data_IF_772322650209
#
_entry.id   IF_772322650209
#
_cell.length_a   1.000
_cell.length_b   1.000
_cell.length_c   1.000
_cell.angle_alpha   90.00
_cell.angle_beta   90.00
_cell.angle_gamma   90.00
#
_symmetry.space_group_name_H-M   'P 1'
#
loop_
_entity.id
_entity.type
_entity.pdbx_description
1 polymer ?
#
# COMPACT_ATOMS: atom_id res chain seq x y z
N UNK A 1 -3.94 3.60 -0.67
CA UNK A 1 -2.65 4.41 -0.01
C UNK A 1 -1.27 4.15 -0.86
N UNK A 2 -0.34 5.51 -1.11
CA UNK A 2 0.57 4.85 -1.66
C UNK A 2 1.79 5.04 -1.06
N UNK A 3 2.57 4.20 -1.52
CA UNK A 3 4.21 3.39 -0.49
C UNK A 3 5.09 3.95 -1.50
N UNK A 4 6.16 5.08 -1.39
CA UNK A 4 7.34 5.41 -2.00
C UNK A 4 8.59 4.81 -0.91
N UNK A 5 10.03 4.92 -1.65
CA UNK A 5 11.08 5.18 -0.51
C UNK A 5 11.08 6.49 0.65
N UNK A 6 10.50 7.60 0.05
CA UNK A 6 10.36 8.27 0.87
C UNK A 6 9.11 8.27 2.27
N UNK A 7 8.27 7.07 2.33
CA UNK A 7 7.50 6.69 2.99
C UNK A 7 8.14 5.77 4.02
N UNK A 8 8.94 4.49 3.22
CA UNK A 8 9.59 3.91 4.12
C UNK A 8 10.57 4.10 4.47
N UNK A 9 11.40 5.08 4.46
CA UNK A 9 11.96 5.86 5.12
C UNK A 9 11.05 6.76 6.56
N UNK A 10 10.01 6.99 6.20
CA UNK A 10 9.22 7.93 7.63
C UNK A 10 8.75 6.87 8.33
N UNK A 11 8.21 5.98 7.71
CA UNK A 11 7.91 4.68 9.01
C UNK A 11 9.13 3.63 9.49
N UNK A 12 10.09 3.64 8.83
CA UNK A 12 11.47 2.73 9.87
C UNK A 12 12.21 3.23 10.96
N UNK A 13 11.30 4.75 11.67
CA UNK A 13 11.85 5.62 12.38
C UNK A 13 10.97 5.72 13.25
N UNK A 14 9.26 5.52 13.03
CA UNK A 14 8.21 5.95 13.78
C UNK A 14 7.43 5.01 14.35
N UNK A 15 7.86 4.50 15.59
CA UNK A 15 7.37 3.18 16.84
C UNK A 15 6.04 3.74 16.67
N UNK A 16 5.35 5.02 16.31
CA UNK A 16 3.98 5.08 17.00
C UNK A 16 3.26 5.14 15.43
N UNK A 17 3.79 5.07 14.67
CA UNK A 17 3.43 5.38 13.25
C UNK A 17 2.24 3.67 13.45
N UNK A 18 2.63 2.66 13.68
CA UNK A 18 2.11 1.73 13.96
C UNK A 18 0.80 1.45 14.39
N UNK A 19 0.07 2.60 15.46
CA UNK A 19 -1.05 2.35 15.95
C UNK A 19 -1.99 2.92 14.82
N UNK A 20 -1.54 4.12 14.60
CA UNK A 20 -3.00 4.57 13.19
C UNK A 20 -2.87 4.05 12.33
N UNK A 21 -1.38 3.34 11.76
CA UNK A 21 -1.74 2.53 10.50
C UNK A 21 -2.37 0.76 11.14
N UNK A 22 -2.04 0.53 12.28
CA UNK A 22 -2.72 -0.52 12.47
C UNK A 22 -4.33 -0.10 12.59
N UNK A 23 -4.86 0.63 12.97
CA UNK A 23 -6.23 1.59 12.99
C UNK A 23 -6.96 0.83 11.24
N UNK A 24 -5.99 1.64 10.37
CA UNK A 24 -6.51 1.41 9.07
C UNK A 24 -6.74 0.19 8.63
N UNK A 25 -5.50 -0.63 9.03
CA UNK A 25 -5.41 -2.19 8.68
C UNK A 25 -6.11 -2.64 9.51
N UNK A 26 -7.10 -2.61 10.34
CA UNK A 26 -8.16 -3.36 11.13
C UNK A 26 -9.27 -3.55 10.53
N UNK A 27 -9.66 -2.94 9.01
CA UNK A 27 -10.61 -2.32 8.33
C UNK A 27 -10.90 -2.92 6.60
N UNK A 28 -9.93 -3.84 6.77
CA UNK A 28 -9.55 -4.30 5.26
C UNK A 28 -9.57 -3.84 3.89
N UNK A 29 -9.96 -1.91 4.61
CA UNK A 29 -10.04 -1.10 3.05
C UNK A 29 -8.34 -0.70 2.33
N UNK A 30 -7.67 -1.16 2.93
CA UNK A 30 -6.46 -1.14 2.18
C UNK A 30 -5.53 -1.21 0.95
N UNK A 31 -5.90 -0.99 0.10
CA UNK A 31 -5.16 -1.46 -1.41
C UNK A 31 -3.83 -0.46 -1.27
N UNK A 32 -2.32 -1.32 -0.83
CA UNK A 32 -1.48 -0.50 -1.21
C UNK A 32 -0.68 -0.69 -2.26
N UNK A 33 -0.47 0.96 -2.90
CA UNK A 33 0.45 0.54 -4.09
C UNK A 33 1.48 1.44 -4.23
N UNK A 34 2.34 0.23 -4.15
CA UNK A 34 4.42 0.78 -4.60
C UNK A 34 4.32 1.39 -5.48
N UNK A 35 5.61 2.55 -5.31
CA UNK A 35 5.79 3.50 -6.20
C UNK A 35 7.29 3.54 -6.09
N UNK A 36 7.97 2.65 -7.11
CA UNK A 36 9.56 3.16 -6.91
C UNK A 36 10.11 2.74 -5.87
N UNK A 37 9.50 2.14 -5.64
CA UNK A 37 10.00 0.47 -4.49
C UNK A 37 9.06 -0.69 -4.94
N UNK A 38 9.03 -1.62 -3.46
CA UNK A 38 8.83 -2.87 -3.94
C UNK A 38 7.68 -3.56 -2.57
N UNK A 39 7.26 -4.62 -2.63
CA UNK A 39 6.68 -5.15 -1.69
C UNK A 39 7.33 -5.71 -0.54
N UNK A 40 8.62 -5.89 -1.09
CA UNK A 40 9.81 -6.70 -0.42
C UNK A 40 10.32 -5.60 0.93
N UNK A 41 11.06 -4.26 0.11
CA UNK A 41 11.40 -3.43 1.19
C UNK A 41 10.46 -3.04 1.62
N UNK A 42 8.98 -2.92 1.42
CA UNK A 42 7.88 -2.85 2.40
C UNK A 42 7.42 -4.02 3.80
N UNK A 43 7.76 -4.60 3.43
CA UNK A 43 7.69 -6.01 3.92
C UNK A 43 8.96 -6.06 4.90
N UNK A 44 10.25 -5.80 4.81
CA UNK A 44 11.25 -5.78 5.67
C UNK A 44 11.21 -4.48 7.05
N UNK A 45 10.36 -3.13 6.33
CA UNK A 45 10.00 -2.06 7.36
C UNK A 45 8.77 -2.33 8.52
N UNK A 46 7.75 -2.79 7.45
CA UNK A 46 6.76 -3.18 8.06
C UNK A 46 5.85 -4.82 7.86
N UNK A 47 6.74 -5.97 8.04
CA UNK A 47 5.50 -6.91 7.82
C UNK A 47 4.16 -6.96 7.63
N UNK A 48 3.28 -6.37 8.87
CA UNK A 48 2.12 -6.62 8.25
C UNK A 48 1.72 -5.47 7.26
N UNK A 49 2.47 -4.66 6.79
CA UNK A 49 1.73 -3.77 5.79
C UNK A 49 2.60 -4.33 4.30
N UNK A 50 3.35 -5.61 4.46
CA UNK A 50 3.92 -5.90 3.24
C UNK A 50 3.40 -7.23 2.87
N UNK A 51 2.60 -7.80 3.79
CA UNK A 51 1.67 -8.67 3.69
C UNK A 51 0.28 -9.25 2.89
N UNK A 52 0.01 -7.84 2.74
CA UNK A 52 -1.42 -7.25 1.84
C UNK A 52 -1.26 -7.38 0.22
N UNK A 53 -2.13 -7.54 -0.25
CA UNK A 53 -1.87 -7.84 -1.66
C UNK A 53 -2.26 -6.29 -2.31
N UNK A 54 -1.70 -5.83 -3.38
CA UNK A 54 -1.89 -4.49 -3.65
C UNK A 54 -1.04 -4.44 -5.03
N UNK A 55 -1.03 -3.27 -5.36
CA UNK A 55 -0.54 -2.74 -6.65
C UNK A 55 1.34 -2.05 -7.23
N UNK A 56 1.82 -2.11 -8.12
CA UNK A 56 3.03 -1.74 -8.22
C UNK A 56 2.91 -1.22 -9.44
N UNK A 57 3.02 0.14 -9.33
CA UNK A 57 3.47 1.47 -10.65
C UNK A 57 4.70 0.99 -11.50
N UNK A 58 5.79 -0.25 -11.15
CA UNK A 58 7.02 -0.80 -12.00
C UNK A 58 6.17 -1.90 -12.80
N UNK A 59 5.30 -2.47 -12.19
CA UNK A 59 4.48 -3.60 -12.94
C UNK A 59 3.55 -3.24 -13.97
N UNK A 60 2.89 -2.25 -13.55
CA UNK A 60 1.73 -1.58 -14.61
C UNK A 60 1.70 -0.05 -15.01
N UNK A 61 1.09 0.35 -15.22
CA UNK A 61 0.67 1.90 -15.25
C UNK A 61 -0.28 2.57 -14.61
N UNK A 62 0.04 3.67 -14.73
CA UNK A 62 -1.08 4.06 -13.38
C UNK A 62 -2.40 4.47 -13.95
N UNK A 63 -2.55 4.27 -15.21
CA UNK A 63 -3.45 4.16 -15.76
C UNK A 63 -4.46 3.08 -15.65
N UNK A 64 -3.74 2.27 -15.87
CA UNK A 64 -3.94 0.63 -15.69
C UNK A 64 -4.54 0.16 -14.10
N UNK A 65 -3.57 0.69 -13.10
CA UNK A 65 -4.35 0.37 -12.06
C UNK A 65 -5.41 1.44 -11.49
N UNK A 66 -5.52 2.86 -11.83
CA UNK A 66 -6.74 3.45 -11.67
C UNK A 66 -7.90 2.58 -11.71
N UNK A 67 -7.74 2.15 -13.52
CA UNK A 67 -9.08 1.26 -14.30
C UNK A 67 -9.55 -0.05 -12.99
N UNK A 68 -8.20 -0.44 -12.18
CA UNK A 68 -8.01 -1.52 -11.56
C UNK A 68 -9.08 -1.09 -10.41
N UNK A 69 -8.66 -0.06 -10.02
CA UNK A 69 -9.16 0.11 -8.43
C UNK A 69 -10.81 0.37 -8.53
N UNK A 70 -11.04 0.99 -10.02
CA UNK A 70 -12.62 1.54 -10.48
C UNK A 70 -13.36 0.74 -10.16
N UNK A 71 -12.97 -0.68 -10.98
CA UNK A 71 -13.55 -2.32 -11.14
C UNK A 71 -13.82 -2.89 -9.65
N UNK A 72 -13.21 -2.06 -8.78
CA UNK A 72 -13.31 -2.67 -7.00
C UNK A 72 -14.10 -1.78 -6.27
N UNK A 73 -14.31 -0.28 -6.50
CA UNK A 73 -15.48 0.25 -5.84
C UNK A 73 -16.89 0.45 -6.58
N UNK A 74 -16.64 -0.13 -8.16
CA UNK A 74 -17.89 0.23 -8.52
C UNK A 74 -19.26 -1.07 -8.14
N UNK A 75 -19.70 -0.56 -7.36
CA UNK A 75 -20.70 -1.72 -7.13
C UNK A 75 -21.85 -1.82 -8.57
N UNK A 76 -21.81 -3.51 -8.34
CA UNK A 76 -22.83 -3.70 -9.20
C UNK A 76 -24.22 -3.09 -9.33
N UNK A 77 -24.54 -2.70 -10.68
CA UNK A 77 -26.34 -1.72 -10.35
C UNK A 77 -27.34 -3.06 -10.33
#
# INVERSE_FOLDING_TARGET
MIVTPNFLKRIQGAGIADKELSALLSRDQLIPIVHNTTFDNLRDVSPLLGSRSGLSTGKDTMLNIASKLAELVSLDD
#
